data_IF_971476247547
#
_entry.id   IF_971476247547
#
_cell.length_a   1.000
_cell.length_b   1.000
_cell.length_c   1.000
_cell.angle_alpha   90.00
_cell.angle_beta   90.00
_cell.angle_gamma   90.00
#
_symmetry.space_group_name_H-M   'P 1'
#
loop_
_entity.id
_entity.type
_entity.pdbx_description
1 polymer ?
#
# COMPACT_ATOMS: atom_id res chain seq x y z
N UNK A 1 -44.34 -10.60 -13.56
CA UNK A 1 -43.63 -9.70 -12.51
C UNK A 1 -42.55 -9.64 -12.33
N UNK A 2 -41.60 -9.66 -13.27
CA UNK A 2 -39.83 -9.62 -13.58
C UNK A 2 -39.43 -9.19 -12.48
N UNK A 3 -38.72 -9.56 -11.50
CA UNK A 3 -37.97 -8.90 -10.63
C UNK A 3 -36.30 -9.16 -11.19
N UNK A 4 -35.92 -7.80 -12.10
CA UNK A 4 -34.43 -7.55 -12.50
C UNK A 4 -33.92 -6.75 -11.39
N UNK A 5 -33.14 -7.29 -10.19
CA UNK A 5 -32.12 -6.23 -9.05
C UNK A 5 -30.70 -6.13 -10.18
N UNK A 6 -30.97 -4.96 -11.09
CA UNK A 6 -29.81 -4.66 -11.30
C UNK A 6 -29.16 -3.54 -10.66
N UNK A 7 -28.27 -3.53 -10.29
CA UNK A 7 -26.83 -2.39 -10.32
C UNK A 7 -26.91 -1.85 -8.75
N UNK A 8 -26.03 -2.47 -7.78
CA UNK A 8 -25.26 -2.72 -6.70
C UNK A 8 -24.19 -2.71 -7.05
N UNK A 9 -23.38 -2.79 -7.69
CA UNK A 9 -21.52 -2.59 -7.86
C UNK A 9 -21.72 -1.10 -8.60
N UNK A 10 -21.86 -0.15 -7.53
CA UNK A 10 -20.37 0.94 -7.69
C UNK A 10 -19.67 0.00 -7.70
N UNK A 11 -19.14 0.43 -9.57
CA UNK A 11 -17.22 0.18 -9.76
C UNK A 11 -17.18 1.20 -8.82
N UNK A 12 -15.81 1.21 -8.04
CA UNK A 12 -15.25 1.41 -6.84
C UNK A 12 -14.47 2.15 -8.86
N UNK A 13 -14.10 3.76 -9.00
CA UNK A 13 -13.82 4.10 -10.07
C UNK A 13 -12.24 3.77 -9.16
N UNK A 14 -11.16 2.94 -10.29
CA UNK A 14 -9.90 2.79 -9.89
C UNK A 14 -9.04 4.44 -10.38
N UNK A 15 -9.15 5.05 -9.19
CA UNK A 15 -7.94 6.32 -9.75
C UNK A 15 -6.80 5.27 -9.10
N UNK A 16 -6.05 5.53 -9.84
CA UNK A 16 -4.34 4.72 -9.87
C UNK A 16 -4.19 5.89 -8.92
N UNK A 17 -4.21 5.55 -7.38
CA UNK A 17 -3.76 6.30 -6.67
C UNK A 17 -1.39 6.62 -6.81
N UNK A 18 -1.23 7.77 -7.74
CA UNK A 18 0.39 7.59 -7.56
C UNK A 18 1.25 7.89 -6.56
N UNK A 19 1.68 6.85 -6.03
CA UNK A 19 2.40 7.41 -4.53
C UNK A 19 3.85 7.45 -4.85
N UNK A 20 4.09 7.39 -6.26
CA UNK A 20 5.93 7.22 -6.47
C UNK A 20 5.89 7.85 -7.81
N UNK A 21 7.12 8.85 -7.78
CA UNK A 21 6.89 9.70 -9.07
C UNK A 21 8.25 9.35 -9.79
N UNK A 22 8.84 10.07 -10.55
CA UNK A 22 9.67 10.71 -11.53
C UNK A 22 10.60 11.18 -10.40
N UNK A 23 10.38 12.22 -9.71
CA UNK A 23 10.77 12.80 -8.43
C UNK A 23 11.40 12.18 -7.20
N UNK A 24 10.21 11.38 -6.97
CA UNK A 24 10.50 10.24 -5.70
C UNK A 24 11.57 9.71 -6.09
N UNK A 25 11.48 8.81 -7.35
CA UNK A 25 12.38 7.92 -7.31
C UNK A 25 14.32 8.44 -7.91
N UNK A 26 14.42 10.09 -8.39
CA UNK A 26 14.84 10.97 -8.46
C UNK A 26 16.01 11.15 -6.88
N UNK A 27 14.95 11.66 -6.19
CA UNK A 27 15.04 11.49 -4.49
C UNK A 27 15.74 10.50 -4.08
N UNK A 28 14.92 9.28 -4.42
CA UNK A 28 15.71 8.07 -3.65
C UNK A 28 16.93 7.60 -4.27
N UNK A 29 17.14 7.85 -5.56
CA UNK A 29 18.50 7.10 -5.89
C UNK A 29 19.79 8.33 -5.37
N UNK A 30 19.38 9.50 -5.00
CA UNK A 30 20.29 10.89 -4.45
C UNK A 30 20.56 10.33 -2.86
N UNK A 31 19.48 9.81 -2.13
CA UNK A 31 19.43 8.97 -0.84
C UNK A 31 20.91 8.13 -0.76
N UNK A 32 20.60 7.10 -1.43
CA UNK A 32 21.27 6.10 -1.88
C UNK A 32 22.93 6.04 -2.12
N UNK A 33 23.36 7.75 -2.75
CA UNK A 33 24.12 7.59 -2.81
C UNK A 33 24.28 7.30 -4.63
N UNK A 34 23.72 6.90 -5.30
CA UNK A 34 23.57 6.25 -6.52
C UNK A 34 23.77 7.29 -7.47
N UNK A 35 23.64 9.05 -7.49
CA UNK A 35 22.99 9.19 -8.81
C UNK A 35 24.51 10.14 -9.61
N UNK A 36 25.74 9.24 -8.99
CA UNK A 36 27.02 9.31 -10.00
C UNK A 36 26.81 7.92 -10.64
N UNK A 37 26.33 6.51 -10.27
CA UNK A 37 26.56 5.73 -11.12
C UNK A 37 25.25 4.56 -11.48
N UNK A 38 24.23 5.42 -11.64
CA UNK A 38 22.89 5.04 -11.92
C UNK A 38 22.72 6.22 -12.86
N UNK A 39 22.47 5.70 -14.60
CA UNK A 39 21.82 6.47 -15.49
C UNK A 39 20.47 5.36 -16.10
N UNK A 40 19.54 6.00 -15.64
CA UNK A 40 18.22 5.69 -16.33
C UNK A 40 17.79 5.61 -17.80
N UNK A 41 17.69 4.67 -18.73
CA UNK A 41 16.87 5.22 -19.81
C UNK A 41 15.92 5.60 -19.48
N UNK A 42 15.15 6.69 -20.44
CA UNK A 42 13.24 6.63 -19.75
C UNK A 42 12.41 5.39 -19.37
N UNK A 43 12.44 4.27 -20.06
CA UNK A 43 11.41 3.03 -20.37
C UNK A 43 12.14 2.24 -18.29
N UNK A 44 12.81 2.36 -18.23
CA UNK A 44 13.72 1.57 -17.00
C UNK A 44 13.20 2.36 -16.17
N UNK A 45 13.14 3.82 -16.29
CA UNK A 45 12.91 4.71 -14.88
C UNK A 45 10.84 4.76 -14.74
N UNK A 46 10.47 4.26 -16.05
CA UNK A 46 9.08 4.44 -15.54
C UNK A 46 8.53 3.47 -15.03
N UNK A 47 9.19 1.77 -15.60
CA UNK A 47 8.63 0.78 -15.39
C UNK A 47 8.82 0.60 -13.35
N UNK A 48 10.14 1.29 -12.85
CA UNK A 48 10.51 1.04 -11.14
C UNK A 48 9.28 2.00 -10.62
N UNK A 49 9.04 3.02 -11.20
CA UNK A 49 7.60 4.13 -10.93
C UNK A 49 6.63 2.89 -10.81
N UNK A 50 6.24 2.59 -11.75
CA UNK A 50 4.96 1.38 -12.03
C UNK A 50 4.64 0.81 -11.05
N UNK A 51 6.17 0.12 -10.84
CA UNK A 51 6.59 -1.50 -9.98
C UNK A 51 6.34 -0.83 -8.35
N UNK A 52 6.96 0.64 -8.34
CA UNK A 52 6.74 0.95 -6.94
C UNK A 52 5.25 1.55 -6.91
N UNK A 53 4.84 1.83 -7.15
CA UNK A 53 3.16 2.10 -7.23
C UNK A 53 2.14 1.54 -7.20
N UNK A 54 2.39 -0.21 -7.67
CA UNK A 54 1.75 -1.24 -7.82
C UNK A 54 2.11 -2.26 -6.27
N UNK A 55 3.12 -2.23 -5.74
CA UNK A 55 3.61 -2.15 -4.44
C UNK A 55 2.99 -1.38 -3.12
N UNK A 56 2.93 -0.13 -3.55
CA UNK A 56 2.09 0.51 -2.83
C UNK A 56 0.71 0.34 -2.88
N UNK A 57 0.08 -0.12 -3.71
CA UNK A 57 -1.22 -0.36 -3.84
C UNK A 57 -1.30 -1.33 -3.28
N UNK A 58 -0.62 -2.55 -3.58
CA UNK A 58 -0.76 -4.32 -2.77
C UNK A 58 -0.32 -3.65 -1.10
N UNK A 59 0.14 -3.19 -0.86
CA UNK A 59 0.53 -2.99 0.51
C UNK A 59 -0.64 -2.35 1.29
N UNK A 60 -1.18 -1.38 0.53
CA UNK A 60 -2.52 -0.75 1.33
C UNK A 60 -3.23 -1.63 1.50
N UNK A 61 -4.08 -2.46 0.17
CA UNK A 61 -4.72 -3.53 0.22
C UNK A 61 -4.39 -4.92 1.08
N UNK A 62 -3.43 -5.52 1.08
CA UNK A 62 -3.21 -6.39 2.20
C UNK A 62 -3.36 -5.72 3.73
N UNK A 63 -3.17 -4.74 4.23
CA UNK A 63 -2.65 -4.12 5.67
C UNK A 63 -4.32 -3.25 5.82
N UNK A 64 -5.26 -3.21 5.16
CA UNK A 64 -6.86 -2.71 4.93
C UNK A 64 -7.38 -4.42 5.28
N UNK A 65 -6.67 -5.55 4.45
CA UNK A 65 -7.45 -6.74 4.98
C UNK A 65 -7.30 -7.19 6.07
N UNK A 66 -6.36 -7.16 6.68
CA UNK A 66 -5.86 -7.56 8.28
C UNK A 66 -6.51 -6.62 8.96
N UNK A 67 -6.32 -5.48 8.87
CA UNK A 67 -7.70 -4.36 9.44
C UNK A 67 -8.83 -5.09 9.48
N UNK A 68 -9.26 -5.15 8.92
CA UNK A 68 -11.18 -5.40 8.59
C UNK A 68 -11.44 -6.96 9.42
N UNK A 69 -9.93 -8.03 9.17
CA UNK A 69 -9.78 -9.08 10.24
C UNK A 69 -9.99 -8.98 11.56
N UNK A 70 -9.07 -8.14 11.62
CA UNK A 70 -9.06 -8.21 13.43
C UNK A 70 -10.12 -6.76 13.83
N UNK A 71 -10.93 -6.25 13.15
CA UNK A 71 -12.32 -5.53 13.60
C UNK A 71 -13.23 -7.05 13.57
N UNK A 72 -13.22 -7.99 12.82
CA UNK A 72 -14.66 -8.55 12.82
C UNK A 72 -14.32 -9.61 13.92
N UNK A 73 -12.86 -9.78 14.66
CA UNK A 73 -12.50 -10.48 15.77
C UNK A 73 -12.21 -9.75 16.82
N UNK A 74 -12.73 -7.68 16.96
CA UNK A 74 -12.87 -7.79 18.41
C UNK A 74 -14.24 -7.39 18.24
N UNK A 75 -14.78 -7.37 19.65
CA UNK A 75 -16.58 -7.28 19.45
C UNK A 75 -16.32 -5.92 19.51
N UNK A 76 -15.72 -5.16 19.94
CA UNK A 76 -16.24 -3.49 20.33
C UNK A 76 -15.61 -2.79 19.16
N UNK A 77 -15.09 -3.19 17.96
CA UNK A 77 -14.52 -2.39 16.96
C UNK A 77 -15.65 -3.30 15.86
N UNK A 78 -16.29 -4.13 15.62
CA UNK A 78 -17.41 -4.51 15.11
C UNK A 78 -18.30 -3.26 14.07
N UNK A 79 -18.52 -2.53 15.10
CA UNK A 79 -19.84 -1.97 14.14
C UNK A 79 -18.58 -0.13 13.56
N UNK A 80 -17.29 0.20 13.48
CA UNK A 80 -16.59 1.05 13.44
C UNK A 80 -16.25 0.88 11.71
N UNK A 81 -15.97 2.22 11.17
CA UNK A 81 -15.17 2.30 9.97
C UNK A 81 -13.47 1.77 10.35
N UNK A 82 -13.08 0.71 8.97
CA UNK A 82 -11.81 -0.07 9.38
C UNK A 82 -10.91 1.27 9.98
N UNK A 83 -9.69 1.42 11.27
CA UNK A 83 -9.01 2.21 10.97
C UNK A 83 -7.61 1.29 11.15
N UNK A 84 -7.00 1.54 10.22
CA UNK A 84 -5.50 1.15 9.97
C UNK A 84 -4.43 1.61 10.97
N UNK A 85 -3.97 0.19 11.76
CA UNK A 85 -2.81 0.26 12.22
C UNK A 85 -2.17 -0.27 12.26
N UNK A 86 -0.71 0.68 12.69
CA UNK A 86 0.72 0.13 12.33
C UNK A 86 0.92 -1.64 12.25
N UNK A 87 0.26 -2.00 13.54
CA UNK A 87 0.67 -3.60 13.28
C UNK A 87 -0.33 -4.25 12.41
N UNK A 88 -1.06 -3.47 11.22
CA UNK A 88 -1.65 -4.08 10.15
C UNK A 88 -0.58 -4.08 9.09
N UNK A 89 0.08 -3.30 8.96
CA UNK A 89 0.74 -2.86 8.12
C UNK A 89 1.78 -3.67 8.05
N UNK A 90 2.80 -3.70 9.53
CA UNK A 90 3.45 -4.50 10.11
C UNK A 90 3.30 -6.15 9.16
N UNK A 91 2.45 -6.40 9.57
CA UNK A 91 1.76 -7.78 9.37
C UNK A 91 1.85 -7.93 7.88
N UNK A 92 0.94 -7.06 7.14
CA UNK A 92 1.06 -7.38 5.88
C UNK A 92 2.22 -7.21 5.14
N UNK A 93 3.58 -6.39 5.37
CA UNK A 93 4.51 -6.48 5.24
C UNK A 93 5.41 -7.88 5.51
N UNK A 94 5.43 -8.34 6.86
CA UNK A 94 6.02 -9.43 7.04
C UNK A 94 5.73 -10.66 6.48
N UNK A 95 3.88 -10.84 6.30
CA UNK A 95 3.14 -12.08 6.14
C UNK A 95 2.41 -11.96 5.05
N UNK A 96 2.05 -10.70 4.85
CA UNK A 96 1.74 -11.09 3.11
C UNK A 96 2.32 -10.60 2.07
N UNK A 97 3.61 -9.76 1.97
CA UNK A 97 4.39 -9.45 0.61
C UNK A 97 5.81 -10.02 1.23
N UNK A 98 5.72 -10.59 2.29
CA UNK A 98 7.34 -11.20 2.56
C UNK A 98 8.47 -10.29 2.58
N UNK A 99 8.19 -9.08 2.84
CA UNK A 99 9.11 -8.63 2.67
C UNK A 99 9.97 -8.83 4.23
N UNK A 100 11.35 -9.14 3.87
CA UNK A 100 12.30 -9.25 5.45
C UNK A 100 11.91 -8.21 6.73
N UNK A 101 11.70 -8.81 7.67
CA UNK A 101 11.47 -7.71 8.97
C UNK A 101 12.39 -6.73 8.82
N UNK A 102 12.03 -5.14 8.79
CA UNK A 102 12.94 -4.58 9.00
C UNK A 102 12.70 -3.86 10.70
N UNK A 103 13.47 -3.44 10.91
CA UNK A 103 13.21 -3.06 12.35
C UNK A 103 12.64 -1.49 12.77
N UNK A 104 11.64 -1.79 12.58
CA UNK A 104 10.37 -0.70 12.68
C UNK A 104 10.46 -0.21 13.72
N UNK A 105 11.17 0.52 14.02
CA UNK A 105 11.15 1.06 15.72
C UNK A 105 10.68 2.26 15.54
N UNK A 106 9.23 2.31 15.96
CA UNK A 106 8.38 3.20 16.06
C UNK A 106 9.03 3.92 17.71
N UNK A 107 9.09 4.99 17.83
CA UNK A 107 9.20 5.77 19.18
C UNK A 107 8.28 5.73 19.29
N UNK A 108 7.60 5.65 20.56
CA UNK A 108 6.41 5.74 21.09
C UNK A 108 5.45 7.20 20.74
N UNK A 109 4.23 7.24 19.71
CA UNK A 109 3.68 8.58 19.63
C UNK A 109 3.12 8.72 21.26
N UNK A 110 3.49 9.80 21.53
CA UNK A 110 3.02 10.40 22.86
C UNK A 110 1.73 10.71 22.81
#
# INVERSE_FOLDING_TARGET
MNQTQGQNTQAIQNEELIFFDSKGLDMLIKQMGFEEVVQFDEKPKQMIIDIGNEFMNKLLEESMRVSQKRQQQNDELKNTKPKLAFQDVKFALENCLRMPQQNFNIEKDN
#
